data_IF_269464788883
#
_entry.id   IF_269464788883
#
_cell.length_a   1.000
_cell.length_b   1.000
_cell.length_c   1.000
_cell.angle_alpha   90.00
_cell.angle_beta   90.00
_cell.angle_gamma   90.00
#
_symmetry.space_group_name_H-M   'P 1'
#
loop_
_entity.id
_entity.type
_entity.pdbx_description
1 polymer ?
#
# COMPACT_ATOMS: atom_id res chain seq x y z
N UNK A 1 12.67 -2.16 34.79
CA UNK A 1 11.83 -2.93 33.87
C UNK A 1 10.76 -2.21 33.60
N UNK A 2 9.90 -1.85 34.82
CA UNK A 2 8.37 -0.54 34.42
C UNK A 2 8.73 0.56 33.64
N UNK A 3 9.62 1.65 33.45
CA UNK A 3 10.52 2.33 32.92
C UNK A 3 9.94 2.02 31.02
N UNK A 4 11.33 1.28 31.15
CA UNK A 4 11.21 0.61 29.23
C UNK A 4 10.24 0.14 29.49
N UNK A 5 8.91 -0.54 29.71
CA UNK A 5 7.51 -0.90 29.36
C UNK A 5 6.74 -0.08 29.55
N UNK A 6 7.00 1.41 30.03
CA UNK A 6 6.26 2.22 29.46
C UNK A 6 6.45 3.52 28.76
N UNK A 7 7.63 3.30 28.02
CA UNK A 7 8.31 3.90 27.24
C UNK A 7 8.17 3.14 25.83
N UNK A 8 8.46 1.89 25.39
CA UNK A 8 7.93 0.71 24.72
C UNK A 8 6.57 1.10 24.45
N UNK A 9 5.20 1.09 25.25
CA UNK A 9 4.01 1.37 25.29
C UNK A 9 3.30 2.77 24.37
N UNK A 10 4.76 3.46 24.07
CA UNK A 10 4.13 4.44 22.45
C UNK A 10 4.66 3.99 21.62
N UNK A 11 3.33 4.18 20.61
CA UNK A 11 3.45 4.04 19.48
C UNK A 11 4.54 3.88 18.27
N UNK A 12 5.04 5.09 18.43
CA UNK A 12 6.95 5.74 18.01
C UNK A 12 7.57 5.07 18.37
N UNK A 13 7.94 4.74 19.43
CA UNK A 13 9.13 4.31 20.40
C UNK A 13 8.97 2.63 19.44
N UNK A 14 7.94 1.86 19.11
CA UNK A 14 7.94 0.65 18.43
C UNK A 14 8.15 0.68 17.09
N UNK A 15 7.82 1.75 16.44
CA UNK A 15 8.29 1.76 14.76
C UNK A 15 9.60 2.39 14.96
N UNK A 16 9.99 2.84 15.91
CA UNK A 16 11.30 3.32 15.53
C UNK A 16 12.21 2.10 15.56
N UNK A 17 11.93 1.72 16.81
CA UNK A 17 12.83 0.09 17.33
C UNK A 17 12.28 -1.15 15.60
N UNK A 18 11.14 -0.96 15.21
CA UNK A 18 11.38 -1.95 14.00
C UNK A 18 11.98 -1.06 12.85
N UNK A 19 12.24 -0.34 12.71
CA UNK A 19 13.34 0.62 11.91
C UNK A 19 14.65 0.26 12.09
N UNK A 20 15.10 0.56 13.35
CA UNK A 20 16.51 -0.45 13.78
C UNK A 20 16.58 -1.79 13.65
N UNK A 21 15.96 -2.49 14.00
CA UNK A 21 15.77 -3.76 14.09
C UNK A 21 16.11 -4.13 12.03
N UNK A 22 15.28 -3.70 11.66
CA UNK A 22 15.04 -3.61 10.35
C UNK A 22 16.59 -3.64 9.47
N UNK A 23 17.32 -2.68 9.61
CA UNK A 23 18.75 -2.36 9.45
C UNK A 23 19.56 -3.57 10.34
N UNK A 24 19.31 -4.00 11.15
CA UNK A 24 20.37 -4.84 11.68
C UNK A 24 20.20 -5.74 10.82
N UNK A 25 18.87 -6.67 10.46
CA UNK A 25 18.56 -7.84 10.17
C UNK A 25 19.29 -7.68 8.58
N UNK A 26 18.72 -6.45 7.93
CA UNK A 26 19.50 -6.31 6.29
C UNK A 26 21.02 -6.16 6.60
N UNK A 27 21.61 -5.73 7.88
CA UNK A 27 23.32 -5.45 7.76
C UNK A 27 23.76 -6.86 8.54
N UNK A 28 22.90 -8.02 8.85
CA UNK A 28 23.25 -9.66 9.03
C UNK A 28 23.41 -10.10 7.90
N UNK A 29 22.34 -10.21 7.32
CA UNK A 29 22.08 -10.48 5.56
C UNK A 29 23.22 -10.04 4.56
N UNK A 30 23.89 -8.83 4.72
CA UNK A 30 24.59 -7.95 3.87
C UNK A 30 26.09 -8.46 4.12
N UNK A 31 26.46 -8.60 5.57
CA UNK A 31 27.63 -9.43 5.80
C UNK A 31 27.97 -10.66 5.71
N UNK A 32 26.67 -11.32 5.78
CA UNK A 32 26.44 -12.99 5.65
C UNK A 32 26.95 -13.43 4.52
N UNK A 33 26.43 -12.04 2.97
CA UNK A 33 26.72 -12.10 1.87
C UNK A 33 27.90 -11.76 1.60
N UNK A 34 28.63 -11.57 2.25
CA UNK A 34 30.19 -11.12 2.06
C UNK A 34 30.38 -9.34 1.71
N UNK A 35 29.36 -8.87 1.48
CA UNK A 35 29.10 -7.11 1.26
C UNK A 35 29.21 -6.11 2.77
N UNK A 36 29.95 -5.17 2.73
CA UNK A 36 29.93 -4.41 3.78
C UNK A 36 28.81 -3.52 3.76
N UNK A 37 27.96 -4.02 4.53
CA UNK A 37 26.68 -3.26 5.32
C UNK A 37 27.07 -1.51 5.55
N UNK A 38 27.61 -1.21 5.67
CA UNK A 38 28.23 0.43 6.34
C UNK A 38 28.37 0.82 4.54
N UNK A 39 29.25 0.24 3.88
CA UNK A 39 28.63 1.01 2.33
C UNK A 39 27.35 0.84 1.87
N UNK A 40 26.50 -0.18 1.89
CA UNK A 40 25.58 -0.44 1.35
C UNK A 40 24.53 0.56 2.09
N UNK A 41 24.56 1.13 3.53
CA UNK A 41 23.64 1.44 3.42
C UNK A 41 24.04 3.09 2.90
N UNK A 42 25.08 3.22 3.73
CA UNK A 42 25.92 4.67 2.80
C UNK A 42 25.07 5.02 1.00
N UNK A 43 25.37 4.28 0.44
CA UNK A 43 24.77 4.01 -0.85
C UNK A 43 23.27 4.12 -0.84
N UNK A 44 22.50 3.42 -0.19
CA UNK A 44 21.07 3.61 -0.01
C UNK A 44 20.56 4.75 0.10
N UNK A 45 21.03 5.66 1.12
CA UNK A 45 21.12 7.23 1.86
C UNK A 45 21.17 7.96 0.82
N UNK A 46 22.36 7.99 0.35
CA UNK A 46 22.97 9.15 -1.13
C UNK A 46 22.50 8.56 -2.31
N UNK A 47 21.83 7.44 -2.51
CA UNK A 47 20.86 6.98 -3.82
C UNK A 47 19.80 7.86 -3.74
N UNK A 48 19.02 7.59 -2.20
CA UNK A 48 17.64 8.95 -2.03
C UNK A 48 17.80 9.78 -2.07
N UNK A 49 18.97 10.30 -1.51
CA UNK A 49 18.65 12.33 -1.73
C UNK A 49 19.75 12.54 -2.80
N UNK A 50 20.24 11.90 -3.62
CA UNK A 50 21.23 12.43 -4.47
C UNK A 50 20.14 13.63 -5.63
N UNK A 51 18.87 13.21 -5.91
CA UNK A 51 18.25 14.43 -6.92
C UNK A 51 16.90 14.54 -6.53
N UNK A 52 16.21 15.64 -6.82
CA UNK A 52 15.02 15.51 -6.84
C UNK A 52 13.74 14.39 -7.01
N UNK A 53 13.98 13.99 -8.23
CA UNK A 53 13.29 12.60 -8.53
C UNK A 53 13.59 11.57 -8.17
N UNK A 54 14.37 11.20 -7.41
CA UNK A 54 14.86 10.09 -6.42
C UNK A 54 13.43 10.21 -5.03
N UNK A 55 13.93 11.36 -4.47
CA UNK A 55 13.17 11.91 -3.61
C UNK A 55 11.32 11.80 -4.19
N UNK A 56 11.30 12.10 -4.77
CA UNK A 56 9.41 12.03 -5.29
C UNK A 56 9.55 10.54 -5.54
N UNK A 57 10.41 9.84 -6.12
CA UNK A 57 9.71 8.42 -6.14
C UNK A 57 9.73 7.61 -4.67
N UNK A 58 10.72 7.93 -3.84
CA UNK A 58 10.41 7.45 -2.41
C UNK A 58 8.86 8.10 -1.62
N UNK A 59 8.54 9.39 -2.24
CA UNK A 59 7.32 9.48 -1.90
C UNK A 59 5.84 8.96 -2.85
N UNK A 60 6.26 8.91 -3.86
CA UNK A 60 5.10 8.09 -4.60
C UNK A 60 5.09 7.04 -4.17
N UNK A 61 6.08 6.17 -3.87
CA UNK A 61 6.06 4.23 -3.71
C UNK A 61 5.56 4.42 -1.91
N UNK A 62 6.21 5.17 -1.24
CA UNK A 62 5.60 5.19 0.61
C UNK A 62 4.12 5.83 0.64
N UNK A 63 3.50 6.90 -0.25
CA UNK A 63 2.55 7.31 0.07
C UNK A 63 1.35 5.91 -0.29
N UNK A 64 1.12 5.13 -1.16
CA UNK A 64 -0.03 4.01 -0.74
C UNK A 64 0.12 3.06 0.27
N UNK A 65 1.34 2.64 0.35
CA UNK A 65 1.42 2.20 2.11
C UNK A 65 1.57 2.36 2.94
N UNK A 66 1.36 3.90 3.11
CA UNK A 66 1.08 4.59 4.31
C UNK A 66 -0.55 4.68 4.34
N UNK A 67 -1.41 4.99 3.17
CA UNK A 67 -2.40 5.49 3.29
C UNK A 67 -3.29 4.08 3.37
N UNK A 68 -3.18 2.92 2.65
CA UNK A 68 -3.78 1.37 2.66
C UNK A 68 -3.29 1.01 4.81
N UNK A 69 -2.35 1.21 5.35
CA UNK A 69 -1.82 1.00 6.53
C UNK A 69 -3.14 1.88 7.08
N UNK A 70 -3.41 2.98 6.91
CA UNK A 70 -4.34 4.12 7.44
C UNK A 70 -5.60 3.60 7.31
N UNK A 71 -5.94 3.16 6.20
CA UNK A 71 -7.61 2.57 6.05
C UNK A 71 -7.29 1.54 6.62
N UNK A 72 -6.80 0.44 6.75
CA UNK A 72 -7.05 -0.07 7.90
C UNK A 72 -6.84 -0.38 9.45
N UNK A 73 -6.05 0.59 9.56
CA UNK A 73 -6.30 1.40 10.79
C UNK A 73 -7.62 2.16 11.41
N UNK A 74 -7.97 2.35 10.35
CA UNK A 74 -9.55 3.04 10.33
C UNK A 74 -10.83 1.68 10.08
N UNK A 75 -10.46 1.18 9.49
CA UNK A 75 -11.55 -0.48 9.77
C UNK A 75 -11.55 -0.98 11.21
N UNK A 76 -10.20 -0.96 11.62
CA UNK A 76 -10.27 -1.99 12.80
C UNK A 76 -11.02 -1.32 14.19
N UNK A 77 -11.14 -0.15 14.14
CA UNK A 77 -12.13 1.04 15.13
C UNK A 77 -13.57 0.75 14.49
N UNK A 78 -14.00 0.25 13.67
CA UNK A 78 -15.58 -0.20 13.63
C UNK A 78 -15.58 -1.79 14.16
N UNK A 79 -14.51 -2.89 14.19
CA UNK A 79 -14.63 -4.03 14.44
C UNK A 79 -14.35 -4.90 12.98
N UNK A 80 -13.93 -4.27 11.81
CA UNK A 80 -13.99 -4.95 10.87
C UNK A 80 -12.30 -5.37 10.27
N UNK A 81 -12.40 -6.55 10.17
CA UNK A 81 -10.82 -6.87 10.15
C UNK A 81 -10.46 -6.99 8.38
N UNK A 82 -9.99 -5.70 7.63
CA UNK A 82 -10.36 -5.79 6.56
C UNK A 82 -8.89 -5.94 5.99
N UNK A 83 -8.68 -6.98 4.93
CA UNK A 83 -7.03 -7.73 4.73
C UNK A 83 -7.28 -7.35 3.35
N UNK A 84 -8.57 -6.88 2.84
CA UNK A 84 -8.54 -6.62 1.37
C UNK A 84 -8.12 -4.84 0.75
N UNK A 85 -7.55 -4.10 1.76
CA UNK A 85 -7.01 -3.53 1.08
C UNK A 85 -6.52 -3.47 -0.11
N UNK A 86 -5.07 -4.24 -0.11
CA UNK A 86 -4.60 -4.68 -1.08
C UNK A 86 -5.55 -4.58 -2.77
N UNK A 87 -6.53 -5.31 -2.17
CA UNK A 87 -7.62 -5.91 -3.64
C UNK A 87 -8.17 -4.10 -3.56
N UNK A 88 -8.44 -3.61 -3.09
CA UNK A 88 -9.25 -2.50 -3.31
C UNK A 88 -7.81 -1.49 -3.77
N UNK A 89 -6.87 -0.91 -3.23
CA UNK A 89 -5.75 -0.60 -3.67
C UNK A 89 -5.60 -1.15 -5.42
N UNK A 90 -5.69 -2.53 -5.77
CA UNK A 90 -5.17 -2.56 -7.05
C UNK A 90 -6.60 -2.37 -7.91
N UNK A 91 -7.81 -2.53 -7.43
CA UNK A 91 -8.71 -2.23 -8.72
C UNK A 91 -8.81 -0.25 -8.55
N UNK A 92 -8.74 -0.09 -7.60
CA UNK A 92 -8.72 1.40 -7.64
C UNK A 92 -7.57 2.10 -9.06
N UNK A 93 -6.34 1.66 -8.57
CA UNK A 93 -4.73 1.71 -9.13
C UNK A 93 -5.50 1.05 -10.69
N UNK A 94 -5.89 0.46 -11.45
CA UNK A 94 -6.61 -0.02 -12.80
C UNK A 94 -7.86 0.55 -13.30
N UNK A 95 -8.52 0.74 -12.34
CA UNK A 95 -9.54 2.09 -13.34
C UNK A 95 -9.24 3.68 -13.47
N UNK A 96 -8.46 3.81 -12.31
CA UNK A 96 -7.33 4.87 -12.16
C UNK A 96 -6.74 5.22 -14.08
N UNK A 97 -5.82 4.02 -13.60
CA UNK A 97 -4.55 4.01 -15.12
C UNK A 97 -5.43 4.16 -16.41
N UNK A 98 -6.56 3.07 -16.59
CA UNK A 98 -7.73 2.96 -17.65
C UNK A 98 -8.05 4.39 -18.14
N UNK A 99 -8.63 4.94 -16.93
CA UNK A 99 -9.34 6.21 -17.48
C UNK A 99 -8.10 7.21 -17.73
N UNK A 100 -7.36 7.65 -16.83
CA UNK A 100 -6.03 8.22 -16.93
C UNK A 100 -5.30 8.03 -18.36
N UNK A 101 -5.17 6.85 -19.15
CA UNK A 101 -5.28 6.96 -20.53
C UNK A 101 -6.04 7.40 -21.48
N UNK A 102 -7.68 7.08 -20.94
CA UNK A 102 -8.25 7.21 -22.09
C UNK A 102 -9.08 8.77 -21.91
N UNK A 103 -9.34 9.54 -20.96
CA UNK A 103 -9.10 10.61 -20.74
C UNK A 103 -7.95 12.10 -21.13
N UNK A 104 -8.52 12.52 -21.93
CA UNK A 104 -7.50 13.25 -21.98
C UNK A 104 -8.07 15.09 -22.09
N UNK A 105 -8.22 15.20 -20.32
CA UNK A 105 -8.80 16.33 -19.62
C UNK A 105 -7.32 17.51 -19.55
N UNK A 106 -7.43 19.06 -19.54
CA UNK A 106 -6.23 19.93 -18.52
C UNK A 106 -6.02 19.10 -17.17
N UNK A 107 -5.06 19.12 -16.82
CA UNK A 107 -4.39 18.43 -15.78
C UNK A 107 -5.17 18.76 -14.22
N UNK A 108 -5.71 19.74 -14.44
CA UNK A 108 -6.71 20.53 -13.16
C UNK A 108 -7.44 20.06 -12.98
N UNK A 109 -8.79 19.59 -14.08
CA UNK A 109 -9.60 18.94 -13.92
C UNK A 109 -9.46 17.27 -13.96
N UNK A 110 -8.43 16.53 -14.92
CA UNK A 110 -8.21 15.53 -15.14
C UNK A 110 -7.71 14.85 -13.31
N UNK A 111 -7.18 15.38 -12.46
CA UNK A 111 -6.63 14.78 -11.68
C UNK A 111 -7.72 14.77 -10.57
N UNK A 112 -8.61 15.18 -9.84
CA UNK A 112 -9.97 15.75 -9.32
C UNK A 112 -10.59 14.02 -9.90
N UNK A 113 -10.81 13.98 -10.81
CA UNK A 113 -11.62 13.18 -11.66
C UNK A 113 -11.03 11.93 -11.34
N UNK A 114 -10.06 11.30 -11.48
CA UNK A 114 -9.28 10.24 -11.23
C UNK A 114 -9.04 10.18 -9.92
N UNK A 115 -8.88 10.46 -9.03
CA UNK A 115 -8.83 10.70 -7.43
C UNK A 115 -10.40 10.16 -7.19
N UNK A 116 -11.30 10.87 -7.40
CA UNK A 116 -12.79 10.74 -7.18
C UNK A 116 -12.80 8.96 -7.85
N UNK A 117 -12.73 8.67 -9.16
CA UNK A 117 -13.08 7.35 -9.88
C UNK A 117 -12.08 6.39 -9.11
N UNK A 118 -10.75 6.55 -8.42
CA UNK A 118 -9.88 5.31 -7.73
C UNK A 118 -10.88 5.27 -6.30
N UNK A 119 -11.66 6.19 -5.17
CA UNK A 119 -12.15 6.53 -4.29
C UNK A 119 -13.61 5.35 -4.72
N UNK A 120 -14.20 5.84 -5.41
CA UNK A 120 -15.63 5.00 -5.83
C UNK A 120 -15.02 3.87 -6.10
N UNK A 121 -14.29 3.45 -7.42
CA UNK A 121 -13.74 1.77 -7.24
C UNK A 121 -13.22 1.49 -6.77
N UNK A 122 -12.19 1.77 -5.51
CA UNK A 122 -11.99 1.06 -4.00
C UNK A 122 -13.07 0.92 -3.26
N UNK A 123 -14.08 1.97 -2.92
CA UNK A 123 -15.02 1.84 -2.13
C UNK A 123 -16.64 0.83 -2.14
N UNK A 124 -16.18 0.81 -3.49
CA UNK A 124 -17.32 -0.34 -4.22
C UNK A 124 -16.91 -1.63 -4.28
N UNK A 125 -15.11 -1.89 -4.33
CA UNK A 125 -14.62 -3.37 -4.43
C UNK A 125 -14.61 -3.61 -2.50
N UNK A 126 -14.46 -2.75 -2.15
CA UNK A 126 -14.51 -2.93 -0.09
C UNK A 126 -16.31 -3.13 0.33
N UNK A 127 -17.17 -2.21 -0.61
CA UNK A 127 -18.48 -2.63 -0.16
C UNK A 127 -19.21 -3.67 -0.88
N UNK A 128 -18.51 -4.21 -1.65
CA UNK A 128 -18.84 -5.85 -1.91
C UNK A 128 -18.22 -6.91 -1.08
N UNK A 129 -17.50 -6.71 -0.50
CA UNK A 129 -17.23 -7.76 0.93
C UNK A 129 -18.01 -6.99 2.41
N UNK A 130 -18.06 -6.08 2.12
CA UNK A 130 -18.84 -5.50 3.41
C UNK A 130 -20.86 -6.11 2.95
N UNK A 131 -21.15 -6.09 1.66
CA UNK A 131 -21.76 -6.65 1.70
C UNK A 131 -22.17 -7.99 1.64
N UNK A 132 -21.51 -8.82 0.87
CA UNK A 132 -21.41 -10.10 1.69
C UNK A 132 -21.51 -10.55 2.72
N UNK A 133 -20.75 -9.69 3.86
CA UNK A 133 -21.02 -10.53 5.06
C UNK A 133 -22.23 -9.86 5.63
N UNK A 134 -22.72 -8.72 5.61
CA UNK A 134 -24.08 -8.47 6.20
C UNK A 134 -25.54 -8.88 5.37
N UNK A 135 -25.47 -10.05 4.26
CA UNK A 135 -26.29 -10.57 3.32
C UNK A 135 -26.16 -12.34 3.62
N UNK A 136 -25.26 -12.21 3.85
CA UNK A 136 -24.84 -13.89 3.64
C UNK A 136 -23.90 -14.27 5.38
N UNK A 137 -23.40 -13.89 6.43
CA UNK A 137 -23.01 -13.95 7.23
C UNK A 137 -21.64 -14.13 6.75
N UNK A 138 -20.96 -14.03 5.72
CA UNK A 138 -19.75 -14.66 5.11
C UNK A 138 -18.62 -13.73 5.98
N UNK A 139 -17.70 -14.76 6.56
CA UNK A 139 -16.27 -14.14 7.01
C UNK A 139 -15.64 -13.32 5.96
N UNK A 140 -15.75 -11.80 6.50
CA UNK A 140 -15.06 -10.71 5.32
C UNK A 140 -13.60 -11.11 5.25
N UNK A 141 -12.90 -11.71 6.42
CA UNK A 141 -11.53 -11.87 6.34
C UNK A 141 -11.05 -13.05 5.06
N UNK A 142 -11.70 -14.55 4.78
CA UNK A 142 -11.87 -14.92 3.87
C UNK A 142 -12.32 -14.12 2.62
N UNK A 143 -13.17 -13.64 2.58
CA UNK A 143 -13.87 -12.86 1.23
C UNK A 143 -12.64 -11.65 0.87
N UNK A 144 -12.12 -11.10 1.61
CA UNK A 144 -11.45 -10.22 1.24
C UNK A 144 -10.17 -10.58 0.63
N UNK A 145 -9.62 -11.94 1.62
CA UNK A 145 -8.53 -12.53 0.73
C UNK A 145 -8.62 -12.82 -0.51
N UNK A 146 -9.58 -13.77 -0.89
CA UNK A 146 -10.14 -14.49 -2.20
C UNK A 146 -10.37 -12.95 -3.06
N UNK A 147 -11.04 -12.07 -3.00
CA UNK A 147 -10.89 -10.89 -3.94
C UNK A 147 -9.56 -10.31 -3.98
N UNK A 148 -8.71 -10.32 -3.34
CA UNK A 148 -7.38 -9.77 -3.35
C UNK A 148 -7.16 -9.83 -4.87
N UNK A 149 -6.77 -11.39 -4.85
CA UNK A 149 -6.62 -12.55 -6.09
C UNK A 149 -7.38 -12.29 -7.11
N UNK A 150 -8.41 -12.06 -7.20
CA UNK A 150 -9.13 -11.89 -8.19
C UNK A 150 -9.06 -10.35 -8.74
N UNK A 151 -8.85 -9.70 -7.97
CA UNK A 151 -8.37 -8.31 -8.09
C UNK A 151 -7.21 -7.95 -8.93
N UNK A 152 -5.98 -9.00 -8.48
CA UNK A 152 -4.74 -9.26 -9.16
C UNK A 152 -4.75 -10.12 -10.10
N UNK A 153 -5.82 -11.12 -10.62
CA UNK A 153 -5.44 -11.73 -11.85
C UNK A 153 -6.69 -11.17 -12.90
N UNK A 154 -7.76 -10.23 -12.29
CA UNK A 154 -8.38 -9.25 -13.40
C UNK A 154 -7.31 -8.33 -13.53
N UNK A 155 -6.51 -7.62 -12.90
CA UNK A 155 -5.38 -7.02 -13.65
C UNK A 155 -4.47 -7.47 -14.58
N UNK A 156 -4.12 -8.63 -14.10
CA UNK A 156 -3.11 -8.89 -15.27
C UNK A 156 -4.05 -9.48 -16.40
N UNK A 157 -5.28 -9.66 -16.30
CA UNK A 157 -6.47 -9.50 -17.47
C UNK A 157 -6.31 -8.19 -18.50
N UNK A 158 -6.79 -7.33 -18.06
CA UNK A 158 -6.81 -6.05 -18.18
C UNK A 158 -5.73 -5.19 -19.00
N UNK A 159 -4.80 -5.48 -18.36
CA UNK A 159 -3.56 -4.90 -18.82
C UNK A 159 -2.86 -5.78 -20.10
N UNK A 160 -3.44 -7.02 -20.10
CA UNK A 160 -3.01 -7.96 -21.82
C UNK A 160 -4.47 -7.76 -22.71
N UNK A 161 -5.15 -6.67 -22.40
CA UNK A 161 -5.98 -6.43 -23.40
C UNK A 161 -5.27 -5.61 -24.73
N UNK A 162 -5.99 -5.29 -25.89
CA UNK A 162 -5.37 -4.93 -27.15
C UNK A 162 -5.62 -3.34 -26.69
N UNK A 163 -6.60 -2.92 -26.02
CA UNK A 163 -7.33 -1.45 -25.85
C UNK A 163 -6.13 -0.45 -24.82
N UNK A 164 -4.60 -1.62 -24.53
CA UNK A 164 -4.09 -0.96 -23.56
C UNK A 164 -2.53 -0.84 -24.03
N UNK A 165 -2.00 -1.59 -24.86
CA UNK A 165 -0.73 -1.45 -25.84
C UNK A 165 -0.83 -0.35 -27.29
#
# INVERSE_FOLDING_TARGET
>A
MRLTAKILKKPITSALLAIVCGFLVAAIVLAAAHYNPWQAFGALFSGMFARPKYISNVIIKATPIILTGLSVAFAFKTSLFNIGAEGQYIVSAMVVTMLGVKLNLPAVIQIPVLMVAGIAAGGIWGGFVGLLKAKFGIHEVITSIMLNWIAFYLSNYIVNLPAFH
#
